data_IF_262031501510
#
_entry.id   IF_262031501510
#
_cell.length_a   1.000
_cell.length_b   1.000
_cell.length_c   1.000
_cell.angle_alpha   90.00
_cell.angle_beta   90.00
_cell.angle_gamma   90.00
#
_symmetry.space_group_name_H-M   'P 1'
#
loop_
_entity.id
_entity.type
_entity.pdbx_description
1 polymer ?
#
# COMPACT_ATOMS: atom_id res chain seq x y z
N UNK A 1 9.41 1.30 15.29
CA UNK A 1 9.02 1.10 14.17
C UNK A 1 9.24 -0.17 13.56
N UNK A 2 8.96 -1.03 13.64
CA UNK A 2 8.94 -2.19 12.69
C UNK A 2 8.46 -1.94 11.53
N UNK A 3 9.29 -2.18 10.30
CA UNK A 3 8.58 -2.31 9.09
C UNK A 3 8.69 -3.13 8.55
N UNK A 4 7.21 -3.62 8.29
CA UNK A 4 7.28 -5.20 7.51
C UNK A 4 7.77 -5.12 6.26
N UNK A 5 8.85 -6.30 6.49
CA UNK A 5 9.89 -6.58 5.21
C UNK A 5 8.89 -7.54 4.51
N UNK A 6 8.29 -7.13 3.52
CA UNK A 6 8.08 -7.97 2.02
C UNK A 6 8.57 -8.16 1.37
N UNK A 7 9.35 -9.63 1.74
CA UNK A 7 9.75 -10.10 -0.03
C UNK A 7 9.89 -11.84 0.28
N UNK A 8 9.91 -12.34 -1.09
CA UNK A 8 10.03 -13.63 -1.44
C UNK A 8 11.31 -14.59 -1.17
N UNK A 9 12.70 -13.16 -0.97
CA UNK A 9 13.82 -13.58 -0.36
C UNK A 9 14.14 -12.84 0.50
N UNK A 10 14.35 -13.45 1.86
CA UNK A 10 15.41 -12.78 3.26
C UNK A 10 16.01 -11.69 2.71
N UNK A 11 15.39 -10.40 2.64
CA UNK A 11 17.01 -9.54 2.45
C UNK A 11 16.53 -8.93 4.61
N UNK A 12 17.58 -8.81 5.25
CA UNK A 12 17.46 -8.16 6.54
C UNK A 12 18.40 -7.08 6.45
N UNK A 13 18.22 -5.91 7.11
CA UNK A 13 18.40 -4.52 7.25
C UNK A 13 19.33 -4.42 8.68
N UNK A 14 20.45 -5.02 8.31
CA UNK A 14 21.20 -4.53 9.48
C UNK A 14 22.27 -2.82 10.02
N UNK A 15 21.89 -2.43 10.81
CA UNK A 15 22.18 -1.41 11.19
C UNK A 15 23.99 -2.14 12.22
N UNK A 16 25.23 -1.72 12.49
CA UNK A 16 25.59 -1.91 13.09
C UNK A 16 26.03 -1.37 14.79
N UNK A 17 25.70 0.23 14.15
CA UNK A 17 25.76 1.05 15.33
C UNK A 17 25.03 2.63 15.32
N UNK A 18 24.34 2.67 16.51
CA UNK A 18 23.80 4.64 16.30
C UNK A 18 22.07 4.19 16.95
N UNK A 19 21.86 5.39 16.27
CA UNK A 19 20.32 5.67 17.05
C UNK A 19 19.15 5.23 16.32
N UNK A 20 17.88 4.85 16.46
CA UNK A 20 17.48 3.70 15.43
C UNK A 20 16.78 4.24 14.46
N UNK A 21 16.66 6.03 14.39
CA UNK A 21 16.53 6.73 12.89
C UNK A 21 17.80 7.36 12.07
N UNK A 22 18.73 6.66 12.84
CA UNK A 22 20.00 6.84 11.77
C UNK A 22 19.99 6.40 10.59
N UNK A 23 20.58 7.26 9.24
CA UNK A 23 20.60 6.91 7.68
C UNK A 23 21.69 5.97 7.59
N UNK A 24 22.98 6.58 8.29
CA UNK A 24 24.11 5.94 8.23
C UNK A 24 24.60 4.55 8.69
N UNK A 25 24.83 4.00 8.42
CA UNK A 25 25.62 2.82 8.67
C UNK A 25 24.66 1.31 8.74
N UNK A 26 23.63 1.65 7.31
CA UNK A 26 22.69 0.73 7.34
C UNK A 26 24.00 -0.75 6.19
N UNK A 27 23.49 -1.80 6.71
CA UNK A 27 24.00 -2.82 5.28
C UNK A 27 22.62 -3.77 4.95
N UNK A 28 22.38 -4.03 3.84
CA UNK A 28 22.04 -5.36 3.39
C UNK A 28 22.44 -6.87 3.23
N UNK A 29 21.88 -7.64 3.52
CA UNK A 29 21.92 -8.94 3.83
C UNK A 29 20.60 -10.03 3.28
N UNK A 30 21.41 -10.66 2.26
CA UNK A 30 20.84 -11.93 1.39
C UNK A 30 21.07 -13.00 2.48
N UNK A 31 19.43 -13.17 3.39
CA UNK A 31 19.26 -14.60 4.76
C UNK A 31 18.63 -15.49 4.00
N UNK A 32 19.35 -16.68 3.70
CA UNK A 32 18.24 -18.23 3.68
C UNK A 32 17.57 -18.27 4.81
N UNK A 33 16.14 -18.36 5.02
CA UNK A 33 15.25 -18.71 5.62
C UNK A 33 15.40 -19.98 6.55
N UNK A 34 16.08 -20.81 5.59
CA UNK A 34 16.04 -22.10 6.54
C UNK A 34 17.66 -22.45 7.40
N UNK A 35 17.80 -20.65 7.47
CA UNK A 35 19.59 -21.14 7.80
C UNK A 35 19.21 -20.85 9.68
N UNK A 36 20.25 -21.68 10.05
CA UNK A 36 20.20 -22.12 11.42
C UNK A 36 20.34 -20.42 12.38
N UNK A 37 18.86 -20.51 13.14
CA UNK A 37 18.93 -18.79 13.76
C UNK A 37 17.83 -18.45 13.23
N UNK A 38 17.32 -18.48 11.87
CA UNK A 38 15.97 -17.77 11.64
C UNK A 38 15.16 -18.73 12.34
N UNK A 39 13.94 -18.29 12.64
CA UNK A 39 12.46 -18.41 12.65
C UNK A 39 11.40 -17.36 12.45
N UNK A 40 10.32 -18.40 11.82
CA UNK A 40 9.13 -17.82 10.87
C UNK A 40 8.02 -18.20 11.77
N UNK A 41 7.12 -17.01 12.20
CA UNK A 41 6.22 -17.29 12.33
C UNK A 41 4.99 -16.82 11.11
N UNK A 42 4.49 -17.61 10.55
CA UNK A 42 3.51 -16.78 9.53
C UNK A 42 1.99 -16.61 9.86
N UNK A 43 1.45 -15.96 9.29
CA UNK A 43 -0.12 -15.76 9.92
C UNK A 43 -0.30 -15.54 8.32
N UNK A 44 -2.06 -15.18 8.21
CA UNK A 44 -2.84 -14.44 6.72
C UNK A 44 -3.56 -13.06 7.26
N UNK A 45 -2.99 -11.58 6.77
CA UNK A 45 -3.87 -10.71 6.73
C UNK A 45 -5.63 -10.79 6.36
N UNK A 46 -5.73 -10.13 6.90
CA UNK A 46 -7.45 -9.41 6.46
C UNK A 46 -8.15 -9.54 5.16
N UNK A 47 -6.74 -9.53 4.19
CA UNK A 47 -6.96 -9.41 2.69
C UNK A 47 -6.83 -10.62 2.15
N UNK A 48 -6.33 -11.67 3.14
CA UNK A 48 -5.94 -13.24 2.87
C UNK A 48 -4.42 -13.17 2.46
N UNK A 49 -3.93 -12.12 2.05
CA UNK A 49 -2.10 -12.08 2.04
C UNK A 49 -1.68 -12.57 2.75
N UNK A 50 -0.23 -13.47 2.89
CA UNK A 50 0.21 -13.94 3.72
C UNK A 50 1.51 -13.01 4.12
N UNK A 51 1.87 -12.83 5.54
CA UNK A 51 2.76 -12.03 6.25
C UNK A 51 3.44 -13.46 7.21
N UNK A 52 4.86 -13.10 7.66
CA UNK A 52 5.50 -13.39 8.51
C UNK A 52 6.44 -12.47 9.52
N UNK A 53 6.28 -12.75 10.99
CA UNK A 53 6.92 -12.47 11.80
C UNK A 53 8.32 -13.02 11.85
N UNK A 54 9.45 -12.45 11.23
CA UNK A 54 11.12 -12.93 11.27
C UNK A 54 11.88 -12.59 12.44
N UNK A 55 12.15 -14.18 13.57
CA UNK A 55 13.27 -13.97 14.50
C UNK A 55 14.73 -14.05 13.99
N UNK A 56 15.85 -13.30 14.54
CA UNK A 56 17.07 -13.73 14.12
C UNK A 56 17.44 -13.52 15.14
N UNK A 57 18.53 -15.10 15.40
CA UNK A 57 19.04 -15.31 16.43
C UNK A 57 20.86 -16.08 16.52
N UNK A 58 21.75 -15.49 16.42
CA UNK A 58 23.02 -15.54 16.41
C UNK A 58 23.31 -16.45 14.80
N UNK A 59 22.87 -15.73 14.04
CA UNK A 59 22.53 -16.44 12.47
C UNK A 59 23.75 -15.27 12.30
N UNK A 60 24.61 -16.64 11.47
CA UNK A 60 26.22 -16.31 10.87
C UNK A 60 25.83 -16.44 8.79
N UNK A 61 26.06 -14.79 8.42
CA UNK A 61 25.90 -15.32 7.00
C UNK A 61 27.22 -15.08 6.69
N UNK A 62 27.88 -14.97 5.42
CA UNK A 62 28.60 -15.02 4.50
C UNK A 62 28.85 -14.09 4.50
N UNK A 63 30.20 -13.32 4.01
CA UNK A 63 30.48 -11.52 3.14
C UNK A 63 29.55 -11.68 2.23
N UNK A 64 29.70 -13.05 1.04
CA UNK A 64 29.12 -12.44 -0.37
C UNK A 64 27.68 -12.23 -0.02
N UNK A 65 26.75 -12.70 0.92
CA UNK A 65 25.75 -12.22 1.53
C UNK A 65 25.49 -10.45 1.11
N UNK A 66 26.13 -9.72 1.21
CA UNK A 66 26.06 -8.40 1.12
C UNK A 66 25.79 -8.07 0.08
N UNK A 67 24.49 -7.31 0.18
CA UNK A 67 24.29 -6.46 -1.13
C UNK A 67 24.55 -4.78 -1.13
N UNK A 68 25.68 -4.73 -2.27
CA UNK A 68 26.48 -3.52 -2.67
C UNK A 68 27.36 -3.12 -1.14
N UNK A 69 27.51 -2.09 -0.60
CA UNK A 69 29.08 -1.48 0.26
C UNK A 69 27.99 -1.69 1.80
N UNK A 70 29.25 -1.91 2.77
CA UNK A 70 28.62 -1.80 4.13
C UNK A 70 29.11 -0.83 4.13
N UNK A 71 27.24 -0.48 5.07
CA UNK A 71 26.96 0.83 5.92
C UNK A 71 26.14 2.04 4.88
N UNK A 72 26.36 1.60 3.50
CA UNK A 72 25.67 2.56 2.94
C UNK A 72 24.22 2.10 1.84
N UNK A 73 23.39 1.41 2.48
CA UNK A 73 22.50 0.78 2.25
C UNK A 73 21.15 1.44 2.01
N UNK A 74 21.66 2.86 2.51
CA UNK A 74 19.82 3.67 2.65
C UNK A 74 19.59 3.90 1.61
N UNK A 75 20.38 4.85 0.98
CA UNK A 75 20.38 5.07 -0.72
C UNK A 75 19.18 4.30 -1.57
N UNK A 76 19.63 3.27 -1.27
CA UNK A 76 18.86 1.87 -2.67
C UNK A 76 17.76 1.38 -1.99
N UNK A 77 17.76 1.39 -0.63
CA UNK A 77 16.26 0.91 0.35
C UNK A 77 15.44 1.95 -0.04
N UNK A 78 15.66 3.21 0.26
CA UNK A 78 14.99 4.47 0.58
C UNK A 78 14.25 4.26 -1.37
N UNK A 79 15.23 4.23 -2.44
CA UNK A 79 14.82 4.23 -4.01
C UNK A 79 13.68 2.97 -4.04
N UNK A 80 13.84 1.54 -3.74
CA UNK A 80 13.54 0.43 -3.44
C UNK A 80 11.64 0.73 -3.00
N UNK A 81 12.01 1.17 -2.04
CA UNK A 81 10.74 1.84 -1.42
C UNK A 81 10.19 2.15 -2.04
N UNK A 82 10.08 3.87 -2.53
CA UNK A 82 9.39 4.49 -3.20
C UNK A 82 8.78 3.79 -4.65
N UNK A 83 9.36 3.18 -5.24
CA UNK A 83 9.25 2.31 -6.30
C UNK A 83 7.86 1.40 -6.05
N UNK A 84 8.44 0.38 -4.87
CA UNK A 84 7.17 -0.05 -4.18
C UNK A 84 5.95 0.34 -3.99
N UNK A 85 6.48 1.68 -3.35
CA UNK A 85 5.24 2.74 -3.45
C UNK A 85 4.26 2.83 -4.35
N UNK A 86 4.81 2.96 -5.16
CA UNK A 86 4.25 3.46 -6.40
C UNK A 86 3.40 2.44 -7.45
N UNK A 87 4.40 1.35 -7.29
CA UNK A 87 3.56 0.24 -7.43
C UNK A 87 2.31 -0.02 -7.01
N UNK A 88 2.30 -0.03 -5.43
CA UNK A 88 0.96 -0.50 -4.28
C UNK A 88 0.39 0.25 -4.89
N UNK A 89 0.37 1.73 -5.10
CA UNK A 89 -0.29 2.44 -5.12
C UNK A 89 -1.45 2.79 -6.75
N UNK A 90 -0.50 1.67 -7.79
CA UNK A 90 -1.11 1.86 -8.81
C UNK A 90 -2.59 0.50 -8.42
N UNK A 91 -2.05 -0.38 -8.01
CA UNK A 91 -2.81 -1.19 -7.70
C UNK A 91 -3.99 -0.90 -6.57
N UNK A 92 -3.73 0.30 -5.72
CA UNK A 92 -5.32 1.08 -5.20
C UNK A 92 -6.04 1.47 -6.14
N UNK A 93 -5.60 1.95 -7.32
CA UNK A 93 -6.01 3.15 -8.05
C UNK A 93 -6.94 1.76 -9.35
N UNK A 94 -6.56 0.88 -9.29
CA UNK A 94 -7.00 0.03 -10.28
C UNK A 94 -8.27 -1.11 -9.26
N UNK A 95 -8.21 -1.07 -8.05
CA UNK A 95 -9.51 -1.41 -7.41
C UNK A 95 -10.25 -0.08 -7.25
N UNK A 96 -9.78 0.66 -6.88
CA UNK A 96 -10.80 2.03 -6.61
C UNK A 96 -11.75 2.09 -8.06
N UNK A 97 -11.20 2.19 -9.72
CA UNK A 97 -11.96 2.05 -10.59
C UNK A 97 -13.08 0.92 -10.72
N UNK A 98 -12.43 -0.21 -10.03
CA UNK A 98 -13.27 -1.43 -10.06
C UNK A 98 -14.31 -1.33 -9.40
N UNK A 99 -13.88 -0.72 -7.88
CA UNK A 99 -15.07 -0.98 -7.03
C UNK A 99 -16.43 0.35 -7.84
N UNK A 100 -15.87 1.16 -8.37
CA UNK A 100 -16.71 2.15 -8.38
C UNK A 100 -17.66 1.64 -9.48
N UNK A 101 -17.11 0.95 -10.78
CA UNK A 101 -17.59 0.70 -11.75
C UNK A 101 -18.92 -0.49 -11.50
N UNK A 102 -18.32 -1.28 -10.40
CA UNK A 102 -19.27 -2.58 -9.79
C UNK A 102 -20.48 -2.39 -8.93
N UNK A 103 -20.12 -0.75 -8.48
CA UNK A 103 -20.98 0.26 -7.47
C UNK A 103 -21.98 0.45 -8.39
N UNK A 104 -21.54 1.29 -9.36
CA UNK A 104 -22.52 1.86 -10.79
C UNK A 104 -23.50 0.57 -11.28
N UNK A 105 -23.04 -0.38 -11.58
CA UNK A 105 -23.92 -1.39 -11.99
C UNK A 105 -24.96 -1.82 -11.34
N UNK A 106 -24.56 -1.96 -9.73
CA UNK A 106 -25.18 -2.92 -9.08
C UNK A 106 -26.56 -1.47 -8.62
N UNK A 107 -26.35 -0.56 -8.96
CA UNK A 107 -27.13 0.81 -8.24
C UNK A 107 -28.29 0.97 -9.47
N UNK A 108 -27.99 0.33 -10.78
CA UNK A 108 -28.80 0.69 -11.98
C UNK A 108 -29.54 -0.39 -11.63
N UNK A 109 -29.08 -1.88 -11.36
CA UNK A 109 -29.93 -2.84 -11.56
C UNK A 109 -30.81 -3.25 -9.77
N UNK A 110 -29.95 -2.95 -8.88
CA UNK A 110 -30.89 -2.79 -7.27
C UNK A 110 -32.39 -1.89 -7.35
N UNK A 111 -33.18 -2.73 -6.93
CA UNK A 111 -34.66 -1.51 -6.65
C UNK A 111 -34.60 -1.69 -5.69
N UNK A 112 -35.08 -0.34 -4.65
CA UNK A 112 -36.04 -0.86 -3.55
C UNK A 112 -36.58 0.59 -3.45
N UNK A 113 -37.76 0.66 -2.40
CA UNK A 113 -38.59 1.65 -3.05
C UNK A 113 -39.83 1.91 -3.97
N UNK A 114 -39.31 0.86 -4.57
CA UNK A 114 -40.33 1.12 -6.23
C UNK A 114 -39.33 1.19 -6.89
N UNK A 115 -38.33 1.86 -6.94
CA UNK A 115 -37.06 2.64 -7.86
C UNK A 115 -35.88 1.79 -7.46
N UNK A 116 -35.34 2.33 -9.18
CA UNK A 116 -33.77 1.67 -8.72
C UNK A 116 -32.78 2.75 -7.81
N UNK A 117 -31.72 1.91 -7.12
CA UNK A 117 -30.67 2.62 -6.19
C UNK A 117 -30.13 4.00 -7.06
N UNK A 118 -30.08 3.74 -8.21
CA UNK A 118 -29.44 4.67 -9.39
C UNK A 118 -30.07 6.03 -9.50
N UNK A 119 -31.37 6.19 -9.37
CA UNK A 119 -32.56 7.05 -9.09
C UNK A 119 -32.19 7.79 -8.33
N UNK A 120 -31.74 7.59 -7.33
CA UNK A 120 -31.88 8.79 -5.98
C UNK A 120 -30.63 9.27 -5.34
N UNK A 121 -31.30 10.78 -6.17
CA UNK A 121 -30.20 11.85 -6.35
C UNK A 121 -28.86 11.71 -5.23
N UNK A 122 -29.03 11.44 -3.87
CA UNK A 122 -28.69 11.37 -2.89
C UNK A 122 -27.53 10.36 -3.01
N UNK A 123 -27.69 8.78 -3.41
CA UNK A 123 -26.48 8.06 -3.78
C UNK A 123 -25.74 8.78 -4.97
N UNK A 124 -26.63 9.18 -5.98
CA UNK A 124 -25.78 9.60 -7.17
C UNK A 124 -24.43 10.77 -6.95
N UNK A 125 -25.00 11.61 -5.96
CA UNK A 125 -23.83 12.51 -5.67
C UNK A 125 -22.53 11.54 -4.53
N UNK A 126 -22.70 10.88 -4.05
CA UNK A 126 -22.09 9.60 -3.56
C UNK A 126 -20.95 9.27 -4.19
N UNK A 127 -21.57 9.00 -5.46
CA UNK A 127 -21.02 7.80 -6.18
C UNK A 127 -20.18 8.81 -7.14
N UNK A 128 -20.58 9.95 -7.48
CA UNK A 128 -20.10 11.34 -7.91
C UNK A 128 -18.20 11.37 -6.87
N UNK A 129 -19.04 11.42 -5.97
CA UNK A 129 -17.49 12.07 -4.92
C UNK A 129 -16.66 10.70 -5.23
N UNK A 130 -17.06 9.55 -5.25
CA UNK A 130 -16.07 8.67 -5.56
C UNK A 130 -15.33 8.71 -6.45
N UNK A 131 -15.97 9.00 -7.27
CA UNK A 131 -15.03 8.74 -8.70
C UNK A 131 -14.59 9.51 -8.82
N UNK A 132 -14.63 11.01 -8.38
CA UNK A 132 -13.82 12.64 -8.05
C UNK A 132 -12.85 11.90 -7.04
N UNK A 133 -12.41 11.36 -6.34
CA UNK A 133 -11.73 10.88 -5.32
C UNK A 133 -10.25 9.54 -6.12
N UNK A 134 -10.87 8.83 -6.73
CA UNK A 134 -10.50 7.75 -7.79
C UNK A 134 -9.90 9.13 -9.12
N UNK A 135 -10.21 9.76 -9.50
CA UNK A 135 -9.44 10.16 -11.13
C UNK A 135 -8.46 11.39 -10.40
N UNK A 136 -8.92 12.09 -9.27
CA UNK A 136 -7.92 12.82 -8.30
C UNK A 136 -6.73 12.13 -8.18
N UNK A 137 -6.73 10.84 -7.59
CA UNK A 137 -5.93 9.74 -7.50
C UNK A 137 -5.04 9.17 -8.64
N UNK A 138 -5.69 8.78 -9.85
CA UNK A 138 -4.60 8.58 -10.95
C UNK A 138 -4.24 9.58 -11.62
N UNK A 139 -4.20 10.79 -11.13
CA UNK A 139 -4.00 11.90 -12.31
C UNK A 139 -2.44 12.18 -11.41
N UNK A 140 -2.33 12.04 -10.11
CA UNK A 140 -1.14 11.94 -9.05
C UNK A 140 -0.25 10.74 -9.16
N UNK A 141 -0.94 9.50 -9.51
CA UNK A 141 -0.04 7.89 -9.90
C UNK A 141 0.57 8.65 -11.26
N UNK A 142 0.26 9.25 -12.42
CA UNK A 142 0.89 9.50 -13.43
C UNK A 142 1.98 10.61 -13.14
N UNK A 143 1.61 11.39 -12.43
CA UNK A 143 2.50 12.47 -12.59
C UNK A 143 3.75 11.75 -11.56
N UNK A 144 3.02 10.70 -10.79
CA UNK A 144 4.66 10.79 -9.43
C UNK A 144 4.94 9.52 -10.43
N UNK A 145 4.43 8.76 -10.91
CA UNK A 145 5.61 7.80 -12.30
C UNK A 145 6.01 8.51 -13.29
N UNK A 146 5.60 9.60 -14.26
CA UNK A 146 6.24 10.57 -14.65
C UNK A 146 7.77 11.10 -13.95
N UNK A 147 7.51 11.95 -12.75
CA UNK A 147 8.99 11.89 -11.71
C UNK A 147 9.89 11.23 -11.33
N UNK A 148 9.00 9.84 -11.40
CA UNK A 148 10.35 8.59 -10.50
C UNK A 148 11.30 8.41 -11.87
N UNK A 149 10.06 8.45 -13.13
CA UNK A 149 11.22 7.76 -14.69
C UNK A 149 12.21 8.92 -14.78
N UNK A 150 11.64 10.22 -14.48
CA UNK A 150 12.60 11.19 -15.12
C UNK A 150 13.46 11.93 -13.97
N UNK A 151 13.53 10.92 -12.48
CA UNK A 151 14.32 11.29 -11.43
C UNK A 151 14.47 13.13 -11.07
N UNK A 152 12.95 13.57 -11.27
CA UNK A 152 13.27 14.69 -10.50
C UNK A 152 13.18 14.88 -9.25
N UNK A 153 14.14 15.64 -8.76
CA UNK A 153 14.18 16.57 -7.78
C UNK A 153 13.16 16.19 -6.69
N UNK A 154 11.80 16.79 -7.00
CA UNK A 154 11.02 16.33 -6.35
C UNK A 154 10.01 15.01 -6.56
N UNK A 155 10.93 13.98 -6.96
CA UNK A 155 10.02 12.39 -7.35
C UNK A 155 9.61 12.05 -5.27
N UNK A 156 10.56 11.87 -4.73
CA UNK A 156 10.22 11.55 -3.23
C UNK A 156 9.28 12.19 -2.88
N UNK A 157 9.05 13.51 -2.80
CA UNK A 157 7.52 14.40 -2.89
C UNK A 157 6.44 13.89 -3.11
N UNK A 158 6.67 13.82 -4.20
CA UNK A 158 5.30 12.78 -5.38
C UNK A 158 5.17 11.97 -4.71
N UNK A 159 6.03 10.70 -4.35
CA UNK A 159 5.45 9.32 -3.83
C UNK A 159 4.70 9.82 -2.74
N UNK A 160 5.31 10.37 -1.43
CA UNK A 160 4.72 10.83 -0.35
C UNK A 160 3.12 11.51 -0.56
N UNK A 161 3.10 12.36 -1.80
CA UNK A 161 1.70 13.08 -1.97
C UNK A 161 0.85 11.85 -2.34
N UNK A 162 1.08 11.04 -3.52
CA UNK A 162 0.10 10.20 -3.62
C UNK A 162 0.47 9.18 -2.72
N UNK A 163 1.17 8.57 -2.12
CA UNK A 163 1.04 7.38 -1.03
C UNK A 163 -0.72 8.28 0.16
N UNK A 164 -0.26 9.68 0.46
CA UNK A 164 -1.23 10.33 1.13
C UNK A 164 -2.43 10.27 0.80
N UNK A 165 -2.56 10.49 -0.28
CA UNK A 165 -3.55 10.51 -1.27
C UNK A 165 -4.46 9.09 -1.45
N UNK A 166 -3.98 8.17 -1.77
CA UNK A 166 -4.51 6.92 -1.82
C UNK A 166 -5.01 6.46 -0.52
N UNK A 167 -4.15 6.95 0.86
CA UNK A 167 -4.44 6.42 2.05
C UNK A 167 -5.90 6.97 2.44
N UNK A 168 -6.34 8.65 1.92
CA UNK A 168 -7.46 9.23 2.00
C UNK A 168 -8.52 8.38 0.92
N UNK A 169 -8.57 8.80 -0.53
CA UNK A 169 -9.31 7.81 -1.26
C UNK A 169 -9.82 6.54 -1.22
N UNK A 170 -8.47 5.81 -0.96
CA UNK A 170 -8.62 4.03 -0.61
C UNK A 170 -10.06 3.75 0.57
N UNK A 171 -9.77 4.53 1.77
CA UNK A 171 -11.21 4.64 2.35
C UNK A 171 -12.55 5.31 1.97
N UNK A 172 -12.43 6.48 1.48
CA UNK A 172 -13.20 6.61 1.31
C UNK A 172 -14.52 5.74 0.16
N UNK A 173 -13.66 5.58 -1.06
CA UNK A 173 -14.51 4.63 -1.84
C UNK A 173 -14.35 3.44 -1.54
N UNK A 174 -13.82 2.55 -0.56
CA UNK A 174 -14.10 1.93 -0.21
C UNK A 174 -15.17 1.05 1.14
N UNK A 175 -15.32 2.37 1.53
CA UNK A 175 -16.64 2.42 2.91
C UNK A 175 -18.00 2.99 2.18
N UNK A 176 -17.49 3.45 1.19
CA UNK A 176 -19.13 4.29 0.16
C UNK A 176 -19.30 3.03 -0.79
N UNK A 177 -18.23 2.12 -1.12
CA UNK A 177 -18.73 0.88 -1.83
C UNK A 177 -19.80 -0.01 -1.03
N UNK A 178 -19.14 -0.01 0.40
CA UNK A 178 -19.66 -1.66 0.75
C UNK A 178 -20.97 -1.00 1.14
N UNK A 179 -20.64 0.43 1.88
CA UNK A 179 -22.38 0.89 1.91
C UNK A 179 -23.43 0.90 1.09
N UNK A 180 -23.13 1.33 -0.22
CA UNK A 180 -23.68 1.17 -1.57
C UNK A 180 -24.50 0.14 -2.06
N UNK A 181 -23.58 -0.86 -1.68
CA UNK A 181 -24.27 -2.73 -1.59
C UNK A 181 -25.27 -2.93 -0.95
N UNK A 182 -25.07 -2.08 0.84
CA UNK A 182 -25.57 -2.62 2.17
C UNK A 182 -25.53 -4.05 2.41
N UNK A 183 -26.46 -4.74 3.33
CA UNK A 183 -25.93 -5.82 3.50
C UNK A 183 -25.01 -7.15 2.56
N UNK A 184 -24.89 -6.70 0.93
CA UNK A 184 -24.45 -7.50 0.00
C UNK A 184 -23.53 -7.26 -0.48
N UNK A 185 -22.74 -5.96 0.18
CA UNK A 185 -21.21 -5.79 0.23
C UNK A 185 -20.53 -6.26 1.66
N UNK A 186 -20.93 -6.66 2.12
CA UNK A 186 -19.87 -7.38 3.67
C UNK A 186 -20.35 -8.81 3.44
N UNK A 187 -21.16 -9.45 2.29
CA UNK A 187 -21.06 -11.47 2.04
C UNK A 187 -19.93 -11.33 1.14
N UNK A 188 -19.31 -12.48 1.04
CA UNK A 188 -18.47 -13.49 -0.07
C UNK A 188 -19.13 -13.36 -1.55
N UNK A 189 -20.05 -13.21 -1.58
CA UNK A 189 -21.09 -13.38 -2.98
C UNK A 189 -20.49 -11.92 -4.22
N UNK A 190 -20.08 -10.87 -3.40
CA UNK A 190 -19.67 -9.80 -4.13
C UNK A 190 -17.77 -9.63 -3.69
N UNK A 191 -17.25 -9.36 -5.14
CA UNK A 191 -15.83 -8.96 -5.04
C UNK A 191 -15.68 -7.52 -4.12
N UNK A 192 -16.76 -6.83 -3.87
CA UNK A 192 -16.61 -5.40 -3.03
C UNK A 192 -16.17 -5.69 -1.30
N UNK A 193 -16.46 -6.36 -0.62
CA UNK A 193 -15.79 -7.06 0.96
C UNK A 193 -14.42 -7.48 0.78
N UNK A 194 -13.85 -7.90 -0.65
CA UNK A 194 -12.68 -8.50 -0.85
C UNK A 194 -11.75 -7.58 -1.24
N UNK A 195 -11.91 -6.67 -2.57
CA UNK A 195 -11.78 -5.41 -2.37
C UNK A 195 -11.41 -4.38 -1.51
N UNK A 196 -12.77 -4.04 -0.57
CA UNK A 196 -12.18 -3.05 0.70
C UNK A 196 -11.40 -3.62 1.74
N UNK A 197 -11.26 -5.09 1.77
CA UNK A 197 -10.20 -5.60 2.72
C UNK A 197 -8.66 -5.38 2.57
N UNK A 198 -8.56 -5.53 1.08
CA UNK A 198 -7.30 -5.23 0.11
C UNK A 198 -6.66 -3.68 -0.08
N UNK A 199 -7.88 -2.58 0.11
CA UNK A 199 -7.71 -1.30 -0.13
C UNK A 199 -7.22 -1.10 1.52
N UNK A 200 -7.93 -1.46 2.53
CA UNK A 200 -7.61 -1.39 4.21
C UNK A 200 -6.13 -1.45 4.22
N UNK A 201 -5.93 -2.99 3.57
CA UNK A 201 -4.11 -3.40 3.35
C UNK A 201 -2.73 -2.64 3.03
N UNK A 202 -3.61 -2.00 1.94
CA UNK A 202 -2.36 -1.26 1.49
C UNK A 202 -2.37 0.28 1.60
N UNK A 203 -3.64 0.34 2.84
CA UNK A 203 -3.22 2.13 3.76
C UNK A 203 -2.05 1.96 4.48
N UNK A 204 -2.32 0.72 5.08
CA UNK A 204 -0.57 0.41 6.05
C UNK A 204 0.73 0.09 5.40
N UNK A 205 0.65 -0.64 4.18
CA UNK A 205 1.46 -0.87 3.40
C UNK A 205 2.72 0.09 3.45
N UNK A 206 4.18 0.32 3.40
CA UNK A 206 4.95 1.25 3.48
C UNK A 206 5.07 2.58 3.53
N UNK A 207 4.13 2.81 4.85
CA UNK A 207 3.59 3.68 5.43
C UNK A 207 2.06 4.09 5.42
N UNK A 208 1.65 5.17 6.26
CA UNK A 208 0.44 5.32 6.47
C UNK A 208 0.33 6.82 6.04
N UNK A 209 -1.11 7.64 5.97
CA UNK A 209 -1.33 8.65 5.75
C UNK A 209 -0.90 9.63 6.31
N UNK A 210 -0.22 9.63 7.89
CA UNK A 210 0.02 10.38 8.59
C UNK A 210 1.61 10.58 8.34
N UNK A 211 2.23 9.68 8.18
CA UNK A 211 4.01 9.23 8.09
C UNK A 211 4.10 9.59 6.90
N UNK A 212 3.24 9.46 5.70
CA UNK A 212 3.52 10.29 4.05
C UNK A 212 3.21 11.78 4.48
N UNK A 213 2.55 12.30 5.08
CA UNK A 213 2.06 13.72 5.55
C UNK A 213 3.58 14.70 6.37
N UNK A 214 3.94 13.93 6.98
CA UNK A 214 5.48 13.74 7.97
C UNK A 214 6.43 14.27 6.85
N UNK A 215 6.25 12.89 6.13
CA UNK A 215 7.47 12.73 4.91
C UNK A 215 7.69 14.40 3.75
N UNK A 216 6.50 14.42 3.25
CA UNK A 216 6.14 15.21 2.19
C UNK A 216 5.87 16.49 3.04
N UNK A 217 6.06 16.97 4.25
CA UNK A 217 6.19 18.00 4.66
C UNK A 217 7.87 18.20 5.18
N UNK A 218 8.64 17.18 5.37
CA UNK A 218 10.42 17.49 5.91
C UNK A 218 10.79 17.25 4.55
N UNK A 219 10.52 16.73 3.38
CA UNK A 219 11.22 16.80 1.89
C UNK A 219 10.77 18.17 1.18
#
# INVERSE_FOLDING_TARGET
>A
IRYPLWSRGLGDVYKRQGNQLDKEGLSLFIVDPSSKGVSLRNYSNVDGSKASEITLENVSTPASSLLGNEGDAFSALEEVIDLATLAISAEAVGIMEKMNEITLEYTKTREQFGETLSSFQALQHRMVDTFMAYEQTKSLLLMCAAKLTDKSDDAKKAVSALKYQVGIAAKHVGEESVQLHGGMGVTDETNIGHYFKRLTTIRAIFGNTDYHLKRYSAL
#
